data_IF_708196757048
#
_entry.id   IF_708196757048
#
_cell.length_a   1.000
_cell.length_b   1.000
_cell.length_c   1.000
_cell.angle_alpha   90.00
_cell.angle_beta   90.00
_cell.angle_gamma   90.00
#
_symmetry.space_group_name_H-M   'P 1'
#
loop_
_entity.id
_entity.type
_entity.pdbx_description
1 polymer ?
#
# COMPACT_ATOMS: atom_id res chain seq x y z
N UNK A 1 -5.18 -16.59 18.31
CA UNK A 1 -4.48 -15.70 16.72
C UNK A 1 -2.80 -17.01 17.41
N UNK A 2 -2.88 -17.42 16.06
CA UNK A 2 -1.82 -17.73 15.30
C UNK A 2 -0.46 -17.42 14.62
N UNK A 3 0.17 -17.37 15.31
CA UNK A 3 1.59 -16.99 14.95
C UNK A 3 2.15 -16.98 13.38
N UNK A 4 1.79 -16.16 12.39
CA UNK A 4 2.50 -16.63 11.06
C UNK A 4 4.14 -16.12 10.97
N UNK A 5 5.10 -16.67 10.61
CA UNK A 5 6.07 -16.20 9.78
C UNK A 5 6.34 -14.88 9.21
N UNK A 6 6.98 -14.13 9.24
CA UNK A 6 7.34 -12.89 8.82
C UNK A 6 7.50 -13.28 7.38
N UNK A 7 7.07 -12.60 6.23
CA UNK A 7 6.86 -13.06 5.03
C UNK A 7 8.55 -12.81 4.62
N UNK A 8 8.86 -13.34 4.03
CA UNK A 8 10.79 -13.50 3.44
C UNK A 8 10.58 -11.94 2.38
N UNK A 9 10.10 -11.99 1.88
CA UNK A 9 9.96 -10.78 0.64
C UNK A 9 9.91 -9.07 1.84
N UNK A 10 9.57 -9.48 3.13
CA UNK A 10 9.69 -8.06 4.20
C UNK A 10 10.95 -8.31 4.71
N UNK A 11 11.27 -9.74 5.05
CA UNK A 11 12.72 -10.07 5.83
C UNK A 11 13.95 -9.01 4.91
N UNK A 12 14.19 -9.23 3.70
CA UNK A 12 14.62 -8.72 2.86
C UNK A 12 14.54 -7.33 2.42
N UNK A 13 13.64 -6.47 3.05
CA UNK A 13 13.54 -4.95 3.26
C UNK A 13 13.91 -4.67 4.52
N UNK A 14 13.92 -5.40 5.13
CA UNK A 14 14.06 -4.72 6.64
C UNK A 14 15.66 -5.30 6.91
N UNK A 15 16.62 -4.32 6.63
CA UNK A 15 17.69 -4.53 6.69
C UNK A 15 18.69 -3.33 7.04
N UNK A 16 19.68 -3.32 7.53
CA UNK A 16 20.45 -1.90 8.01
C UNK A 16 20.77 -0.71 7.30
N UNK A 17 20.71 -1.19 5.84
CA UNK A 17 20.64 -0.08 4.87
C UNK A 17 19.49 0.34 3.93
N UNK A 18 18.16 -0.27 4.77
CA UNK A 18 16.76 -0.19 3.83
C UNK A 18 16.44 1.13 4.68
N UNK A 19 15.35 1.31 4.38
CA UNK A 19 14.56 2.32 4.48
C UNK A 19 13.14 2.14 5.25
N UNK A 20 13.39 1.06 5.55
CA UNK A 20 12.03 0.92 6.96
C UNK A 20 13.07 0.55 8.00
N UNK A 21 14.26 0.87 8.18
CA UNK A 21 14.89 0.52 9.55
C UNK A 21 15.88 2.24 9.56
N UNK A 22 16.25 2.55 8.52
CA UNK A 22 16.97 3.78 8.34
C UNK A 22 15.66 4.75 8.20
N UNK A 23 14.82 4.89 8.31
CA UNK A 23 13.47 5.82 8.64
C UNK A 23 13.22 6.43 9.93
N UNK A 24 13.47 5.07 11.22
CA UNK A 24 13.65 5.30 12.30
C UNK A 24 14.49 6.02 12.73
N UNK A 25 15.33 6.50 11.93
CA UNK A 25 16.28 7.71 12.69
C UNK A 25 15.77 8.66 12.79
N UNK A 26 15.00 8.91 11.89
CA UNK A 26 14.04 10.18 12.06
C UNK A 26 12.69 9.99 12.95
N UNK A 27 12.10 10.94 13.85
CA UNK A 27 11.54 11.03 15.07
C UNK A 27 10.07 10.52 14.53
N UNK A 28 10.01 10.72 12.76
CA UNK A 28 8.26 10.33 12.44
C UNK A 28 8.50 9.07 12.03
N UNK A 29 9.55 7.91 12.00
CA UNK A 29 9.55 6.71 11.16
C UNK A 29 8.67 6.13 9.43
N UNK A 30 8.46 5.47 9.59
CA UNK A 30 8.12 5.22 8.05
C UNK A 30 6.49 4.53 7.79
N UNK A 31 5.16 5.11 7.48
CA UNK A 31 4.11 4.39 7.31
C UNK A 31 3.83 4.48 6.16
N UNK A 32 3.00 3.58 5.48
CA UNK A 32 2.73 3.35 4.05
C UNK A 32 2.15 1.58 3.25
N UNK A 33 2.11 1.53 2.20
CA UNK A 33 1.84 0.28 1.78
C UNK A 33 3.25 -0.32 1.48
N UNK A 34 3.19 -1.63 1.38
CA UNK A 34 4.43 -2.36 1.33
C UNK A 34 4.06 -3.81 0.45
N UNK A 35 4.51 -3.99 -1.15
CA UNK A 35 4.35 -5.45 -1.65
C UNK A 35 4.93 -6.59 -0.82
N UNK A 36 3.95 -7.22 -0.32
CA UNK A 36 5.22 -8.53 -0.34
C UNK A 36 4.57 -9.70 -1.75
N UNK A 37 5.48 -10.86 -1.23
CA UNK A 37 5.06 -11.81 -2.61
C UNK A 37 3.35 -12.31 -2.35
N UNK A 38 2.74 -12.20 -1.22
CA UNK A 38 1.58 -12.82 -1.06
C UNK A 38 0.91 -11.84 -1.35
N UNK A 39 0.52 -10.30 -0.39
CA UNK A 39 -0.50 -9.64 -0.50
C UNK A 39 0.36 -7.77 -0.08
N UNK A 40 -0.32 -7.25 -0.80
CA UNK A 40 -0.20 -5.73 0.04
C UNK A 40 0.02 -6.00 1.61
N UNK A 41 0.92 -5.27 2.45
CA UNK A 41 0.68 -4.82 3.57
C UNK A 41 0.78 -3.53 3.81
N UNK A 42 -0.03 -3.07 4.91
CA UNK A 42 0.22 -1.66 5.58
C UNK A 42 1.03 -1.69 6.78
N UNK A 43 2.03 -0.61 7.00
CA UNK A 43 3.45 -1.50 7.57
C UNK A 43 3.98 0.14 8.42
N UNK A 44 3.93 0.16 9.53
CA UNK A 44 4.48 1.26 10.01
C UNK A 44 6.10 0.96 11.07
N UNK A 45 6.80 1.74 10.73
CA UNK A 45 8.16 1.31 11.66
C UNK A 45 8.47 2.90 12.61
N UNK A 46 8.52 2.47 13.47
CA UNK A 46 8.91 3.86 14.26
C UNK A 46 9.82 3.42 15.51
N UNK A 47 11.23 4.09 15.56
CA UNK A 47 12.33 4.01 16.93
C UNK A 47 11.75 4.10 18.13
N UNK A 48 12.03 3.07 18.93
CA UNK A 48 11.72 2.92 20.16
C UNK A 48 12.75 3.77 21.26
N UNK A 49 12.13 4.77 21.82
CA UNK A 49 12.19 6.01 22.67
C UNK A 49 11.67 6.04 24.00
N UNK A 50 12.23 6.99 24.77
CA UNK A 50 11.65 6.98 26.31
C UNK A 50 10.20 7.49 25.72
N UNK A 51 9.33 7.45 27.07
CA UNK A 51 8.14 8.17 27.02
C UNK A 51 7.99 9.27 26.62
N UNK A 52 9.12 9.99 26.60
CA UNK A 52 9.33 11.96 26.28
C UNK A 52 9.65 12.13 24.61
N UNK A 53 9.65 10.91 23.69
CA UNK A 53 10.02 10.87 22.50
C UNK A 53 11.78 11.86 22.32
N UNK A 54 12.31 11.25 23.83
CA UNK A 54 13.54 11.65 23.48
C UNK A 54 14.58 10.46 23.89
N UNK A 55 15.71 10.94 23.79
CA UNK A 55 17.13 10.05 23.86
C UNK A 55 17.62 9.10 22.56
N UNK A 56 18.67 8.11 23.05
CA UNK A 56 19.02 7.48 21.71
C UNK A 56 18.15 6.23 21.86
N UNK A 57 17.93 6.33 20.47
CA UNK A 57 17.28 4.90 19.75
C UNK A 57 17.64 3.58 20.22
N UNK A 58 17.00 2.80 21.05
CA UNK A 58 17.33 1.90 21.49
C UNK A 58 16.85 0.52 20.76
N UNK A 59 16.09 0.85 19.66
CA UNK A 59 15.85 0.21 19.00
C UNK A 59 14.98 0.54 17.74
N UNK A 60 13.78 -0.52 17.20
CA UNK A 60 12.78 -0.03 16.31
C UNK A 60 11.81 -1.02 16.58
N UNK A 61 10.43 -0.33 16.20
CA UNK A 61 9.03 -1.07 16.98
C UNK A 61 8.43 -1.36 14.80
N UNK A 62 8.56 -2.50 14.22
CA UNK A 62 7.11 -3.00 12.98
C UNK A 62 6.42 -3.38 13.51
N UNK A 63 5.43 -2.56 12.88
CA UNK A 63 3.67 -3.65 12.86
C UNK A 63 3.82 -3.49 11.35
N UNK A 64 2.79 -4.95 10.86
CA UNK A 64 2.51 -4.89 9.58
C UNK A 64 0.97 -5.72 9.88
N UNK A 65 -0.11 -5.10 9.18
CA UNK A 65 -1.21 -5.41 8.59
C UNK A 65 -2.04 -5.59 7.04
N UNK A 66 -1.69 -7.42 6.72
CA UNK A 66 -2.27 -7.48 5.54
C UNK A 66 -3.50 -6.60 5.01
N UNK A 67 -3.42 -6.19 3.99
CA UNK A 67 -4.37 -5.14 3.03
C UNK A 67 -4.94 -6.55 2.23
N UNK A 68 -5.89 -7.33 2.86
CA UNK A 68 -6.32 -8.56 1.91
C UNK A 68 -8.35 -7.72 1.75
N UNK A 69 -8.54 -9.01 1.23
CA UNK A 69 -10.46 -8.71 0.55
C UNK A 69 -10.82 -8.38 1.56
N UNK A 70 -10.84 -8.59 2.70
CA UNK A 70 -11.71 -8.28 4.04
C UNK A 70 -11.33 -6.64 4.38
N UNK A 71 -10.31 -6.24 4.48
CA UNK A 71 -10.41 -4.66 4.33
C UNK A 71 -10.56 -3.55 3.36
N UNK A 72 -10.76 -4.05 2.01
CA UNK A 72 -11.59 -3.61 1.08
C UNK A 72 -12.87 -3.63 0.97
N UNK A 73 -13.21 -4.73 1.26
CA UNK A 73 -14.68 -4.95 1.30
C UNK A 73 -15.29 -3.88 2.98
N UNK A 74 -14.57 -3.51 3.55
CA UNK A 74 -14.86 -3.20 4.91
C UNK A 74 -15.03 -1.72 4.32
N UNK A 75 -13.64 -1.32 3.48
CA UNK A 75 -13.70 0.24 3.05
C UNK A 75 -14.32 0.56 1.31
N UNK A 76 -15.51 -0.54 1.13
CA UNK A 76 -16.33 -0.36 0.34
C UNK A 76 -17.79 -0.21 0.90
N UNK A 77 -17.84 -0.98 2.18
CA UNK A 77 -19.43 -0.57 3.10
C UNK A 77 -19.23 1.06 3.47
N UNK A 78 -18.16 1.31 4.02
CA UNK A 78 -18.19 2.78 4.61
C UNK A 78 -17.67 3.82 3.63
N UNK A 79 -17.61 3.88 1.81
CA UNK A 79 -17.80 4.67 1.16
C UNK A 79 -19.18 4.34 0.15
N UNK A 80 -19.59 3.58 0.97
CA UNK A 80 -20.95 2.79 -0.42
C UNK A 80 -20.30 3.00 -2.01
N UNK A 81 -19.26 2.79 -2.45
CA UNK A 81 -18.44 2.52 -3.62
C UNK A 81 -18.05 1.14 -3.92
N UNK A 82 -18.09 0.96 -5.00
CA UNK A 82 -17.54 -0.46 -5.52
C UNK A 82 -15.76 -0.29 -5.65
N UNK A 83 -15.47 -0.78 -4.82
CA UNK A 83 -13.76 -0.49 -5.01
C UNK A 83 -13.27 -2.40 -4.85
N UNK A 84 -12.37 -1.55 -6.38
CA UNK A 84 -11.31 -3.11 -6.76
C UNK A 84 -9.80 -2.18 -6.68
N UNK A 85 -9.06 -2.97 -6.48
CA UNK A 85 -7.61 -2.94 -6.49
C UNK A 85 -6.99 -4.50 -7.04
N UNK A 86 -5.87 -3.86 -8.26
CA UNK A 86 -4.89 -4.91 -8.70
C UNK A 86 -3.49 -5.06 -8.35
N UNK A 87 -2.83 -5.62 -7.77
CA UNK A 87 -1.21 -5.96 -8.70
C UNK A 87 -0.94 -5.24 -9.71
N UNK A 88 -0.13 -4.46 -9.84
CA UNK A 88 0.59 -3.95 -10.89
C UNK A 88 2.03 -4.83 -11.39
N UNK A 89 2.19 -6.24 -10.53
CA UNK A 89 2.87 -7.19 -10.77
C UNK A 89 2.23 -8.35 -11.19
N UNK A 90 1.00 -8.33 -11.32
CA UNK A 90 0.12 -9.67 -11.82
C UNK A 90 -0.03 -9.25 -13.44
N UNK A 91 0.33 -10.53 -14.13
CA UNK A 91 0.27 -10.70 -15.16
C UNK A 91 -0.60 -10.92 -15.91
N UNK A 92 -2.12 -11.03 -15.05
CA UNK A 92 -3.33 -11.44 -15.54
C UNK A 92 -4.22 -9.67 -14.96
N UNK A 93 -4.07 -8.86 -15.37
CA UNK A 93 -4.44 -7.63 -15.40
C UNK A 93 -5.85 -7.50 -16.67
N UNK A 94 -6.85 -7.71 -15.76
CA UNK A 94 -8.11 -6.90 -17.05
C UNK A 94 -8.13 -6.25 -17.96
N UNK A 95 -8.47 -5.96 -19.49
CA UNK A 95 -8.50 -5.39 -19.82
C UNK A 95 -8.47 -3.41 -19.70
N UNK A 96 -9.38 -2.98 -18.77
CA UNK A 96 -10.04 -1.86 -18.12
C UNK A 96 -8.70 -1.59 -17.52
N UNK A 97 -8.22 -2.02 -16.47
CA UNK A 97 -6.85 -1.91 -15.70
C UNK A 97 -5.85 -1.56 -16.47
N UNK A 98 -5.53 -2.30 -17.94
CA UNK A 98 -4.39 -2.05 -18.50
C UNK A 98 -5.14 -0.43 -19.62
N UNK A 99 -6.41 -0.50 -19.61
CA UNK A 99 -6.11 1.07 -20.70
C UNK A 99 -6.59 2.19 -19.42
N UNK A 100 -6.75 1.79 -18.47
CA UNK A 100 -6.07 2.95 -17.45
C UNK A 100 -4.92 3.24 -16.95
N UNK A 101 -4.08 2.19 -16.96
CA UNK A 101 -2.54 2.28 -16.62
C UNK A 101 -1.71 3.30 -17.72
N UNK A 102 -2.68 3.15 -19.00
CA UNK A 102 -1.95 3.47 -20.08
C UNK A 102 -2.33 5.06 -20.46
N UNK A 103 -3.05 5.67 -19.19
CA UNK A 103 -3.78 7.02 -19.64
C UNK A 103 -3.07 7.67 -17.82
N UNK A 104 -2.66 7.05 -17.14
CA UNK A 104 -2.39 7.29 -15.71
C UNK A 104 -1.15 8.13 -16.34
N UNK A 105 -0.45 9.29 -15.36
CA UNK A 105 0.84 9.72 -15.38
C UNK A 105 1.39 10.66 -14.45
N UNK A 106 2.76 11.25 -13.91
CA UNK A 106 2.42 12.10 -13.10
C UNK A 106 1.91 13.29 -13.04
N UNK A 107 1.76 13.93 -14.07
CA UNK A 107 1.39 14.98 -14.25
C UNK A 107 -0.55 14.59 -14.12
N UNK A 108 -1.15 13.63 -14.90
CA UNK A 108 -2.44 12.85 -14.52
C UNK A 108 -2.77 11.74 -13.88
N UNK A 109 -2.74 12.18 -12.65
CA UNK A 109 -2.45 10.82 -11.54
C UNK A 109 -3.77 9.93 -11.45
N UNK A 110 -5.14 10.41 -12.40
CA UNK A 110 -6.33 10.02 -12.17
C UNK A 110 -6.75 9.78 -13.90
N UNK A 111 -7.33 8.37 -13.90
CA UNK A 111 -7.99 8.51 -15.38
C UNK A 111 -9.66 8.21 -15.22
N UNK A 112 -10.74 8.80 -15.92
CA UNK A 112 -11.82 8.37 -15.57
C UNK A 112 -12.61 8.18 -16.85
N UNK A 113 -13.20 7.17 -16.95
CA UNK A 113 -14.12 6.80 -18.07
C UNK A 113 -15.42 6.24 -17.32
N UNK A 114 -16.58 6.58 -18.40
CA UNK A 114 -17.84 6.03 -17.85
C UNK A 114 -18.04 4.78 -18.73
N UNK A 115 -18.86 3.90 -17.59
CA UNK A 115 -18.34 2.57 -17.91
C UNK A 115 -20.10 2.43 -18.77
N UNK A 116 -21.26 2.77 -18.41
CA UNK A 116 -22.45 2.65 -19.39
C UNK A 116 -22.99 4.28 -18.79
N UNK A 117 -24.55 4.30 -19.20
CA UNK A 117 -25.04 5.23 -18.83
C UNK A 117 -25.38 6.31 -17.30
N UNK A 118 -24.97 5.35 -16.40
CA UNK A 118 -25.24 4.93 -14.56
C UNK A 118 -24.56 4.95 -14.12
N UNK A 119 -22.83 4.63 -14.35
CA UNK A 119 -21.49 3.81 -13.97
C UNK A 119 -20.17 4.70 -14.41
N UNK A 120 -19.89 5.43 -13.82
CA UNK A 120 -18.16 6.33 -13.81
C UNK A 120 -17.50 5.12 -13.01
N UNK A 121 -16.11 5.06 -13.91
CA UNK A 121 -15.33 3.88 -13.07
C UNK A 121 -14.11 5.34 -13.10
N UNK A 122 -13.22 5.84 -12.28
CA UNK A 122 -12.33 6.60 -10.92
C UNK A 122 -11.09 5.30 -11.72
N UNK A 123 -9.65 5.58 -11.61
CA UNK A 123 -8.75 4.77 -11.54
C UNK A 123 -7.91 5.70 -11.03
N UNK A 124 -6.76 5.19 -10.84
CA UNK A 124 -5.64 5.92 -9.81
C UNK A 124 -4.28 5.00 -9.11
N UNK A 125 -2.82 5.30 -9.59
CA UNK A 125 -1.88 4.43 -8.87
C UNK A 125 -1.69 4.41 -7.50
N UNK A 126 -1.62 3.43 -6.29
CA UNK A 126 -1.25 3.47 -5.58
C UNK A 126 0.42 3.15 -4.82
N UNK A 127 1.25 4.01 -4.42
CA UNK A 127 2.38 3.75 -4.36
C UNK A 127 2.67 3.45 -3.23
N UNK A 128 3.89 2.53 -2.45
CA UNK A 128 4.50 2.11 -1.39
C UNK A 128 5.57 3.52 -0.73
N UNK A 129 5.37 2.22 0.38
CA UNK A 129 6.80 3.53 1.14
C UNK A 129 8.11 3.58 0.72
N UNK A 130 8.48 3.30 -0.72
CA UNK A 130 9.52 3.97 -1.53
C UNK A 130 8.99 4.67 -3.09
N UNK A 131 7.96 5.37 -2.85
CA UNK A 131 7.64 5.70 -4.01
C UNK A 131 6.98 4.83 -5.15
N UNK A 132 7.27 3.37 -5.54
CA UNK A 132 6.87 3.11 -6.51
C UNK A 132 5.50 2.23 -6.62
N UNK A 133 4.74 2.62 -7.52
CA UNK A 133 3.86 2.28 -7.87
C UNK A 133 3.44 0.91 -7.84
N UNK A 134 2.70 0.32 -6.81
CA UNK A 134 2.65 -1.01 -6.80
C UNK A 134 1.39 -2.09 -6.74
N UNK A 135 0.02 -0.89 -6.80
CA UNK A 135 -1.17 -1.37 -7.08
C UNK A 135 -2.24 -0.21 -7.69
N UNK A 136 -3.07 -0.52 -8.59
CA UNK A 136 -4.25 0.18 -9.45
C UNK A 136 -5.60 0.18 -8.45
N UNK A 137 -5.99 1.59 -8.09
CA UNK A 137 -7.34 1.25 -7.55
C UNK A 137 -8.49 1.37 -8.53
N UNK A 138 -9.91 1.35 -8.75
CA UNK A 138 -10.81 1.18 -9.45
C UNK A 138 -11.75 1.26 -8.25
N UNK A 139 -12.47 2.31 -8.86
CA UNK A 139 -14.17 2.91 -8.03
C UNK A 139 -14.90 2.98 -8.88
N UNK A 140 -15.97 2.80 -8.60
CA UNK A 140 -17.34 2.58 -9.82
C UNK A 140 -18.48 3.64 -8.52
N UNK A 141 -18.66 4.61 -9.33
CA UNK A 141 -19.91 5.27 -8.67
C UNK A 141 -20.99 5.44 -9.78
#
# INVERSE_FOLDING_TARGET
MTEEPIPNSILEKINVNGTILNASNETNGVKGLILTSEDPMLIVSRPILTSYDEGPIQGTLIIGRYYDSTQITRLAQQTHLSIMMKRLDDSTLPEDFQTALSHISEEDPFFVQPLDSKIVAGYTLIRDIFGQPILLLKVEL
#
